data_IF_814782620631
#
_entry.id   IF_814782620631
#
_cell.length_a   1.000
_cell.length_b   1.000
_cell.length_c   1.000
_cell.angle_alpha   90.00
_cell.angle_beta   90.00
_cell.angle_gamma   90.00
#
_symmetry.space_group_name_H-M   'P 1'
#
loop_
_entity.id
_entity.type
_entity.pdbx_description
1 polymer ?
#
# COMPACT_ATOMS: atom_id res chain seq x y z
N UNK A 1 38.45 22.06 -36.83
CA UNK A 1 37.19 22.98 -35.87
C UNK A 1 36.69 21.83 -35.41
N UNK A 2 35.79 21.17 -36.22
CA UNK A 2 34.62 20.43 -36.04
C UNK A 2 34.13 19.20 -35.47
N UNK A 3 35.46 18.42 -35.76
CA UNK A 3 36.09 17.09 -35.09
C UNK A 3 35.28 16.68 -33.71
N UNK A 4 36.38 17.51 -32.71
CA UNK A 4 36.73 17.26 -31.58
C UNK A 4 35.26 17.68 -30.84
N UNK A 5 34.04 18.35 -31.33
CA UNK A 5 32.90 18.15 -30.68
C UNK A 5 32.16 17.22 -30.56
N UNK A 6 32.31 16.03 -31.77
CA UNK A 6 31.50 15.43 -32.63
C UNK A 6 32.01 14.04 -31.85
N UNK A 7 33.31 13.62 -31.38
CA UNK A 7 33.61 12.85 -30.60
C UNK A 7 33.39 13.05 -29.29
N UNK A 8 33.62 14.19 -28.32
CA UNK A 8 32.99 14.42 -27.46
C UNK A 8 31.64 14.00 -26.92
N UNK A 9 31.28 14.26 -28.07
CA UNK A 9 29.37 14.06 -27.80
C UNK A 9 29.33 12.62 -27.85
N UNK A 10 29.86 11.84 -28.85
CA UNK A 10 30.02 10.08 -28.64
C UNK A 10 29.98 9.55 -28.07
N UNK A 11 31.37 10.29 -27.20
CA UNK A 11 32.18 9.18 -25.81
C UNK A 11 31.23 10.04 -24.42
N UNK A 12 30.50 10.70 -24.55
CA UNK A 12 29.44 11.42 -23.36
C UNK A 12 28.21 9.80 -24.13
N UNK A 13 27.98 9.90 -25.30
CA UNK A 13 27.13 8.53 -25.25
C UNK A 13 26.50 7.41 -24.55
N UNK A 14 28.40 6.78 -25.16
CA UNK A 14 28.99 5.49 -24.92
C UNK A 14 28.95 5.43 -22.98
N UNK A 15 28.95 6.17 -22.83
CA UNK A 15 29.11 6.37 -20.50
C UNK A 15 27.95 5.98 -20.21
N UNK A 16 27.13 6.79 -21.13
CA UNK A 16 25.57 6.38 -20.78
C UNK A 16 25.05 5.16 -20.46
N UNK A 17 25.62 4.48 -21.66
CA UNK A 17 24.87 2.83 -22.09
C UNK A 17 25.77 2.13 -21.15
N UNK A 18 26.93 2.34 -20.94
CA UNK A 18 27.22 1.70 -19.15
C UNK A 18 26.71 1.33 -18.58
N UNK A 19 25.84 2.10 -17.79
CA UNK A 19 24.89 2.05 -16.44
C UNK A 19 24.39 0.96 -16.38
N UNK A 20 23.63 0.35 -17.70
CA UNK A 20 22.59 -0.45 -17.45
C UNK A 20 23.46 -2.19 -17.23
N UNK A 21 24.36 -1.67 -16.65
CA UNK A 21 24.91 -3.62 -16.89
C UNK A 21 25.02 -3.85 -15.49
N UNK A 22 24.22 -4.51 -14.50
CA UNK A 22 23.64 -4.69 -13.13
C UNK A 22 23.85 -6.36 -13.09
N UNK A 23 25.19 -6.92 -12.90
CA UNK A 23 25.42 -8.04 -12.91
C UNK A 23 24.99 -8.60 -11.70
N UNK A 24 24.08 -9.00 -11.22
CA UNK A 24 23.24 -9.81 -10.30
C UNK A 24 23.80 -10.98 -10.21
N UNK A 25 25.24 -11.06 -9.01
CA UNK A 25 25.07 -11.95 -8.28
C UNK A 25 25.10 -11.24 -7.05
N UNK A 26 24.20 -11.87 -6.06
CA UNK A 26 24.23 -12.11 -4.91
C UNK A 26 22.51 -12.76 -4.61
N UNK A 27 23.36 -14.01 -4.22
CA UNK A 27 22.42 -15.42 -3.86
C UNK A 27 21.88 -15.09 -2.40
N UNK A 28 20.40 -14.17 -2.36
CA UNK A 28 19.46 -14.32 -1.33
C UNK A 28 18.14 -15.21 -1.79
N UNK A 29 18.49 -16.48 -1.65
CA UNK A 29 17.30 -16.92 -1.57
C UNK A 29 16.49 -17.04 -0.27
N UNK A 30 15.81 -16.08 -0.27
CA UNK A 30 14.67 -15.71 1.02
C UNK A 30 13.81 -16.79 0.66
N UNK A 31 13.11 -17.43 0.78
CA UNK A 31 12.27 -18.52 0.29
C UNK A 31 10.65 -17.40 0.02
N UNK A 32 10.26 -17.66 -1.00
CA UNK A 32 9.38 -17.03 -1.82
C UNK A 32 8.50 -18.09 -1.12
N UNK A 33 7.93 -18.00 -0.21
CA UNK A 33 6.29 -18.48 0.14
C UNK A 33 5.77 -17.72 -0.18
N UNK A 34 5.02 -17.73 -1.61
CA UNK A 34 3.56 -17.18 -1.67
C UNK A 34 2.97 -16.87 -0.70
N UNK A 35 3.34 -15.62 -0.32
CA UNK A 35 2.45 -15.09 0.37
C UNK A 35 1.33 -14.81 -0.11
N UNK A 36 0.48 -15.40 0.50
CA UNK A 36 -0.89 -15.81 -0.15
C UNK A 36 -1.62 -14.65 0.33
N UNK A 37 -2.19 -14.16 -0.38
CA UNK A 37 -2.30 -13.06 -0.26
C UNK A 37 -3.86 -12.14 0.23
N UNK A 38 -4.54 -13.61 0.36
CA UNK A 38 -5.38 -14.12 1.05
C UNK A 38 -5.37 -13.56 2.34
N UNK A 39 -4.17 -14.14 3.50
CA UNK A 39 -4.10 -14.03 4.93
C UNK A 39 -2.87 -12.74 5.15
N UNK A 40 -3.88 -12.10 6.27
CA UNK A 40 -3.03 -10.59 6.88
C UNK A 40 -2.86 -10.83 8.14
N UNK A 41 -1.67 -11.15 8.85
CA UNK A 41 -1.35 -11.57 9.91
C UNK A 41 -1.19 -10.24 10.70
N UNK A 42 -1.82 -9.85 11.94
CA UNK A 42 -1.79 -8.14 12.61
C UNK A 42 -1.64 -8.43 14.07
N UNK A 43 -0.88 -7.60 14.99
CA UNK A 43 -0.77 -7.93 16.50
C UNK A 43 -1.47 -6.43 16.76
N UNK A 44 -2.69 -6.48 17.52
CA UNK A 44 -3.46 -5.72 18.32
C UNK A 44 -2.38 -4.71 18.85
N UNK A 45 -3.18 -3.83 19.19
CA UNK A 45 -2.23 -2.73 20.74
C UNK A 45 -2.31 -3.56 21.93
N UNK A 46 -2.33 -4.44 22.15
CA UNK A 46 -2.94 -5.26 23.27
C UNK A 46 -1.61 -6.79 22.82
N UNK A 47 -0.81 -6.99 22.15
CA UNK A 47 -0.31 -7.57 21.64
C UNK A 47 -0.81 -9.35 20.89
N UNK A 48 -2.39 -9.35 21.18
CA UNK A 48 -3.06 -10.34 20.22
C UNK A 48 -2.99 -10.18 18.98
N UNK A 49 -2.47 -11.72 18.21
CA UNK A 49 -2.42 -12.10 17.07
C UNK A 49 -3.80 -12.39 16.54
N UNK A 50 -4.08 -11.37 15.40
CA UNK A 50 -5.40 -11.17 14.57
C UNK A 50 -4.99 -11.97 13.10
N UNK A 51 -5.76 -12.97 12.85
CA UNK A 51 -5.49 -13.36 11.44
C UNK A 51 -6.82 -12.72 10.60
N UNK A 52 -6.11 -11.71 9.20
CA UNK A 52 -7.51 -12.11 8.51
C UNK A 52 -7.37 -12.27 7.22
N UNK A 53 -8.79 -12.98 7.02
CA UNK A 53 -8.62 -13.41 5.30
C UNK A 53 -9.67 -12.34 4.56
N UNK A 54 -8.59 -12.17 4.04
CA UNK A 54 -8.92 -10.92 2.90
C UNK A 54 -9.89 -11.64 1.40
N UNK A 55 -10.87 -10.54 0.66
CA UNK A 55 -11.01 -9.84 0.92
C UNK A 55 -11.69 -9.17 2.47
N UNK A 56 -11.62 -8.03 3.19
CA UNK A 56 -12.70 -7.58 4.16
C UNK A 56 -13.58 -7.58 3.61
N UNK A 57 -14.53 -7.65 4.25
CA UNK A 57 -16.11 -7.54 3.71
C UNK A 57 -16.98 -6.93 4.63
N UNK A 58 -16.63 -6.49 5.81
CA UNK A 58 -17.30 -5.99 6.74
C UNK A 58 -16.81 -5.69 7.88
N UNK A 59 -16.50 -3.92 8.29
CA UNK A 59 -16.46 -3.27 9.08
C UNK A 59 -17.09 -2.53 10.02
N UNK A 60 -16.84 -2.42 11.19
CA UNK A 60 -17.82 -1.60 12.54
C UNK A 60 -16.58 -0.62 13.07
N UNK A 61 -17.08 0.64 12.75
CA UNK A 61 -16.21 1.70 13.71
C UNK A 61 -16.52 2.28 14.65
N UNK A 62 -14.99 2.29 15.74
CA UNK A 62 -16.00 2.61 17.46
C UNK A 62 -15.08 4.10 17.17
N UNK A 63 -14.95 4.77 15.93
CA UNK A 63 -14.29 5.65 16.13
C UNK A 63 -14.49 6.73 14.95
N UNK A 64 -14.66 7.93 15.50
CA UNK A 64 -15.00 9.38 14.48
C UNK A 64 -13.77 9.32 13.00
N UNK A 65 -12.59 9.36 13.79
CA UNK A 65 -10.92 9.30 12.85
C UNK A 65 -11.50 8.29 11.92
N UNK A 66 -11.38 7.14 12.37
CA UNK A 66 -11.57 5.93 11.64
C UNK A 66 -12.62 5.98 10.73
N UNK A 67 -13.97 6.16 10.88
CA UNK A 67 -15.42 6.50 10.18
C UNK A 67 -14.28 7.70 8.79
N UNK A 68 -13.77 8.63 9.20
CA UNK A 68 -13.93 9.87 8.26
C UNK A 68 -12.39 8.80 7.30
N UNK A 69 -11.90 8.21 7.78
CA UNK A 69 -10.63 7.70 7.15
C UNK A 69 -11.34 6.22 5.47
N UNK A 70 -12.33 5.84 6.23
CA UNK A 70 -12.88 4.37 5.47
C UNK A 70 -13.57 5.46 4.42
N UNK A 71 -14.59 6.91 4.97
CA UNK A 71 -14.65 7.64 3.68
C UNK A 71 -13.89 7.62 2.93
N UNK A 72 -12.87 8.56 3.05
CA UNK A 72 -11.66 9.07 2.64
C UNK A 72 -10.81 8.19 1.38
N UNK A 73 -10.89 6.98 1.84
CA UNK A 73 -10.44 5.77 1.00
C UNK A 73 -11.19 4.99 0.15
N UNK A 74 -12.60 5.36 0.30
CA UNK A 74 -13.85 4.77 -0.90
C UNK A 74 -13.60 3.49 -0.63
N UNK A 75 -13.67 3.26 1.05
CA UNK A 75 -14.10 2.04 1.81
C UNK A 75 -15.16 2.11 2.78
N UNK A 76 -15.79 2.75 2.55
CA UNK A 76 -17.20 3.11 3.23
C UNK A 76 -18.55 2.24 2.43
N UNK A 77 -18.28 1.67 1.31
CA UNK A 77 -19.25 -0.04 0.88
C UNK A 77 -18.62 -1.27 1.91
N UNK A 78 -17.79 -0.95 2.78
CA UNK A 78 -17.75 -2.20 3.57
C UNK A 78 -18.02 -1.95 5.14
N UNK A 79 -18.04 -0.53 5.00
CA UNK A 79 -18.43 -0.04 6.39
C UNK A 79 -19.83 -0.54 7.14
N UNK A 80 -20.16 -1.21 7.73
CA UNK A 80 -21.36 -1.92 8.23
C UNK A 80 -22.26 -1.31 9.61
N UNK A 81 -21.64 -0.80 10.37
CA UNK A 81 -22.15 -0.31 11.59
C UNK A 81 -20.84 0.94 11.86
N UNK A 82 -21.45 2.25 12.63
CA UNK A 82 -20.49 2.74 13.28
C UNK A 82 -20.93 3.41 14.88
N UNK A 83 -20.58 3.89 15.84
CA UNK A 83 -20.95 4.77 16.94
C UNK A 83 -21.66 5.58 16.92
N UNK A 84 -22.20 5.96 17.72
CA UNK A 84 -23.11 7.24 18.02
C UNK A 84 -22.50 8.72 17.79
N UNK A 85 -21.13 8.65 17.77
CA UNK A 85 -20.41 9.91 17.32
C UNK A 85 -19.59 10.06 16.24
N UNK A 86 -19.69 9.28 15.17
CA UNK A 86 -19.60 8.91 14.03
C UNK A 86 -20.49 9.94 12.92
N UNK A 87 -20.01 10.92 12.92
CA UNK A 87 -21.39 11.65 11.90
C UNK A 87 -20.99 12.04 10.88
N UNK A 88 -19.78 11.80 10.77
CA UNK A 88 -19.09 12.82 9.74
C UNK A 88 -18.30 11.55 8.48
N UNK A 89 -18.57 11.69 7.54
CA UNK A 89 -18.92 12.95 6.51
C UNK A 89 -20.72 12.83 6.73
N UNK A 90 -21.49 13.85 6.04
CA UNK A 90 -22.96 13.38 6.53
C UNK A 90 -23.46 11.85 6.01
N UNK A 91 -22.88 11.54 4.84
CA UNK A 91 -23.44 10.18 4.34
C UNK A 91 -22.68 8.71 5.49
N UNK A 92 -21.82 8.90 6.41
CA UNK A 92 -21.94 8.06 7.66
C UNK A 92 -23.56 8.43 8.14
N UNK A 93 -24.18 9.41 8.49
CA UNK A 93 -25.26 9.11 8.86
C UNK A 93 -26.33 7.55 8.43
N UNK A 94 -25.98 7.37 7.14
CA UNK A 94 -26.92 6.21 6.41
C UNK A 94 -26.56 4.83 7.48
N UNK A 95 -25.49 4.79 7.95
CA UNK A 95 -24.68 3.64 8.23
C UNK A 95 -25.31 3.69 10.10
N UNK A 96 -25.58 2.23 10.22
CA UNK A 96 -26.49 1.67 11.75
C UNK A 96 -25.57 2.14 12.79
N UNK A 97 -25.83 2.53 13.59
CA UNK A 97 -25.18 2.73 15.04
C UNK A 97 -25.54 1.26 15.32
N UNK A 98 -24.04 1.24 16.17
CA UNK A 98 -24.21 -0.30 16.64
C UNK A 98 -23.42 -0.32 18.26
#
# INVERSE_FOLDING_TARGET
MFLFPVLLSICTCILVLSACNQNQGSNMQGSLNQIDQSILNVNDSHGKQITIHKPLKRIISFSPAFTEILFAIDADSTLVGRDDFSDFPPSALSIPVV
#
